data_IF_615310453565
#
_entry.id   IF_615310453565
#
_cell.length_a   1.000
_cell.length_b   1.000
_cell.length_c   1.000
_cell.angle_alpha   90.00
_cell.angle_beta   90.00
_cell.angle_gamma   90.00
#
_symmetry.space_group_name_H-M   'P 1'
#
loop_
_entity.id
_entity.type
_entity.pdbx_description
1 polymer ?
#
# COMPACT_ATOMS: atom_id res chain seq x y z
N UNK A 1 -8.27 11.03 19.34
CA UNK A 1 -7.31 10.41 19.45
C UNK A 1 -6.27 10.87 18.35
N UNK A 2 -4.85 10.48 18.29
CA UNK A 2 -3.92 11.11 17.38
C UNK A 2 -3.43 9.51 16.95
N UNK A 3 -2.96 8.82 15.51
CA UNK A 3 -2.36 7.74 15.42
C UNK A 3 -1.09 8.20 14.84
N UNK A 4 -0.56 7.24 15.38
CA UNK A 4 1.08 7.38 14.70
C UNK A 4 0.95 6.75 13.36
N UNK A 5 2.17 7.02 12.29
CA UNK A 5 2.21 6.56 10.99
C UNK A 5 3.56 6.39 10.87
N UNK A 6 4.71 5.64 10.72
CA UNK A 6 5.72 5.48 9.41
C UNK A 6 5.79 5.38 8.50
N UNK A 7 6.35 5.96 7.42
CA UNK A 7 6.85 6.01 6.04
C UNK A 7 7.90 5.19 5.85
N UNK A 8 8.40 4.00 5.57
CA UNK A 8 10.03 3.79 5.40
C UNK A 8 9.78 4.25 3.47
N UNK A 9 10.63 4.54 2.97
CA UNK A 9 11.18 4.97 1.97
C UNK A 9 10.49 6.55 1.76
N UNK A 10 10.76 6.66 2.87
CA UNK A 10 9.64 8.48 2.57
C UNK A 10 10.84 8.92 1.85
N UNK A 11 11.60 8.97 1.34
CA UNK A 11 12.40 10.13 0.64
C UNK A 11 12.49 9.40 -1.36
N UNK A 12 11.28 8.34 -1.28
CA UNK A 12 11.19 8.24 -3.05
C UNK A 12 9.92 9.79 -3.19
N UNK A 13 9.71 9.00 -4.58
CA UNK A 13 8.20 9.91 -4.80
C UNK A 13 7.14 9.88 -4.40
N UNK A 14 6.90 8.35 -4.60
CA UNK A 14 5.63 7.97 -3.63
C UNK A 14 5.52 8.23 -1.86
N UNK A 15 6.64 8.26 -1.72
CA UNK A 15 7.18 8.85 0.08
C UNK A 15 6.78 9.90 0.31
N UNK A 16 7.26 10.64 -0.48
CA UNK A 16 6.95 12.26 -0.29
C UNK A 16 5.73 13.35 -0.47
N UNK A 17 4.76 12.26 -1.92
CA UNK A 17 3.61 12.67 -1.89
C UNK A 17 2.59 11.78 -0.92
N UNK A 18 2.88 11.07 -0.84
CA UNK A 18 2.20 10.63 0.88
C UNK A 18 2.41 11.42 2.06
N UNK A 19 3.52 11.90 2.16
CA UNK A 19 4.36 12.41 3.57
C UNK A 19 3.61 13.79 3.33
N UNK A 20 3.22 14.59 2.62
CA UNK A 20 2.59 15.90 2.34
C UNK A 20 1.12 15.70 2.36
N UNK A 21 0.30 14.60 2.21
CA UNK A 21 -1.08 14.58 2.26
C UNK A 21 -0.99 14.14 3.85
N UNK A 22 -0.40 12.98 4.52
CA UNK A 22 -0.38 13.09 6.00
C UNK A 22 -0.41 14.48 6.96
N UNK A 23 0.96 15.16 6.28
CA UNK A 23 1.27 16.39 7.23
C UNK A 23 -0.30 17.68 7.21
N UNK A 24 -1.09 17.28 6.36
CA UNK A 24 -2.00 17.69 6.61
C UNK A 24 -3.57 17.49 7.37
N UNK A 25 -3.12 16.49 7.83
CA UNK A 25 -4.31 15.76 8.73
C UNK A 25 -3.90 16.49 10.06
N UNK A 26 -4.63 16.26 11.04
CA UNK A 26 -4.66 16.67 12.91
C UNK A 26 -5.19 15.51 13.58
N UNK A 27 -5.01 14.07 13.01
CA UNK A 27 -5.45 13.20 13.57
C UNK A 27 -4.44 12.05 13.44
N UNK A 28 -3.41 12.41 12.58
CA UNK A 28 -2.12 11.61 12.52
C UNK A 28 -0.96 12.63 12.71
N UNK A 29 0.22 11.67 13.53
CA UNK A 29 1.50 12.16 13.74
C UNK A 29 2.08 11.43 12.86
N UNK A 30 2.99 11.73 12.42
CA UNK A 30 4.21 11.03 12.14
C UNK A 30 5.82 10.89 12.74
N UNK A 31 6.10 9.73 12.50
CA UNK A 31 7.45 9.19 13.10
C UNK A 31 8.54 9.40 11.65
N UNK A 32 9.45 10.39 11.84
CA UNK A 32 10.09 10.72 11.09
C UNK A 32 11.75 10.28 11.27
N UNK A 33 12.49 9.67 11.13
CA UNK A 33 13.68 8.87 11.12
C UNK A 33 15.13 9.83 10.95
N UNK A 34 14.39 10.87 9.72
CA UNK A 34 15.76 12.16 8.90
C UNK A 34 16.93 11.02 8.40
N UNK A 35 18.39 11.32 9.53
CA UNK A 35 19.28 10.54 8.73
C UNK A 35 19.66 9.19 9.13
N UNK A 36 18.90 8.75 9.99
CA UNK A 36 18.55 7.24 10.72
C UNK A 36 18.02 6.64 10.11
N UNK A 37 17.39 7.10 8.89
CA UNK A 37 16.84 5.94 8.20
C UNK A 37 17.18 5.08 7.08
N UNK A 38 18.26 4.96 7.24
CA UNK A 38 19.52 3.41 6.66
C UNK A 38 19.77 2.73 7.91
N UNK A 39 19.38 3.28 9.37
CA UNK A 39 19.62 2.48 9.97
C UNK A 39 18.99 1.27 10.50
N UNK A 40 19.54 -0.18 10.70
CA UNK A 40 18.24 -1.18 10.71
C UNK A 40 17.41 -1.32 11.82
N UNK A 41 18.23 -0.97 13.22
CA UNK A 41 17.35 -0.83 13.99
C UNK A 41 16.64 0.24 14.62
N UNK A 42 16.98 1.93 13.95
CA UNK A 42 16.03 2.94 14.16
C UNK A 42 14.82 3.03 13.17
N UNK A 43 14.80 1.79 11.84
CA UNK A 43 13.74 1.35 11.47
C UNK A 43 12.94 0.51 11.62
N UNK A 44 13.44 -0.53 12.78
CA UNK A 44 12.65 -1.64 13.41
C UNK A 44 12.36 -1.02 14.31
N UNK A 45 12.58 -0.24 15.05
CA UNK A 45 11.89 0.39 16.23
C UNK A 45 10.70 1.24 15.46
N UNK A 46 10.91 2.20 15.11
CA UNK A 46 9.93 3.06 14.08
C UNK A 46 8.71 2.24 13.52
N UNK A 47 9.01 0.72 12.98
CA UNK A 47 8.00 -0.13 12.06
C UNK A 47 7.00 -1.15 13.42
N UNK A 48 7.77 -0.70 14.99
CA UNK A 48 7.25 -1.90 15.74
C UNK A 48 6.16 -0.23 16.88
N UNK A 49 6.31 0.61 17.14
CA UNK A 49 5.96 1.63 17.43
C UNK A 49 4.99 2.85 17.01
N UNK A 50 4.86 2.55 15.53
CA UNK A 50 3.72 2.92 14.75
C UNK A 50 2.36 2.47 14.73
N UNK A 51 1.20 2.94 14.80
CA UNK A 51 -0.22 2.00 14.76
C UNK A 51 -0.21 1.59 13.48
N UNK A 52 0.39 2.15 12.60
CA UNK A 52 0.64 1.98 11.14
C UNK A 52 1.59 2.15 10.32
N UNK A 53 2.06 1.63 9.16
CA UNK A 53 3.13 1.54 8.68
C UNK A 53 2.72 1.69 6.97
N UNK A 54 3.45 2.55 6.37
CA UNK A 54 3.53 2.37 5.18
C UNK A 54 4.47 2.37 4.30
N UNK A 55 4.61 1.35 3.40
CA UNK A 55 6.13 0.86 3.01
C UNK A 55 6.27 1.40 1.66
N UNK A 56 7.44 2.27 1.26
CA UNK A 56 6.80 2.67 -0.31
C UNK A 56 8.78 2.36 -0.87
N UNK A 57 8.55 1.00 -0.81
CA UNK A 57 9.92 0.31 -1.00
C UNK A 57 10.07 -0.48 -1.83
N UNK A 58 11.19 -0.92 -2.96
CA UNK A 58 11.23 -1.88 -3.81
C UNK A 58 10.75 -3.45 -2.85
N UNK A 59 10.58 -4.06 -4.00
CA UNK A 59 9.76 -5.84 -3.39
C UNK A 59 10.33 -6.64 -2.33
N UNK A 60 11.96 -6.38 -2.79
CA UNK A 60 12.53 -7.33 -1.42
C UNK A 60 12.81 -6.46 -0.09
N UNK A 61 12.96 -5.33 -0.18
CA UNK A 61 13.02 -4.43 1.14
C UNK A 61 11.83 -4.55 1.86
N UNK A 62 10.40 -4.17 0.87
CA UNK A 62 9.24 -4.37 1.83
C UNK A 62 9.06 -5.46 2.73
N UNK A 63 9.44 -6.88 1.99
CA UNK A 63 9.66 -7.66 2.49
C UNK A 63 10.49 -8.47 3.80
N UNK A 64 11.49 -8.03 3.31
CA UNK A 64 12.46 -7.27 4.84
C UNK A 64 11.99 -6.43 5.84
N UNK A 65 11.26 -5.58 5.53
CA UNK A 65 10.58 -4.80 6.15
C UNK A 65 9.36 -5.21 7.07
N UNK A 66 8.59 -5.82 6.49
CA UNK A 66 7.43 -6.59 7.08
C UNK A 66 8.00 -8.32 8.12
N UNK A 67 8.99 -8.40 7.23
CA UNK A 67 10.06 -9.21 8.54
C UNK A 67 10.82 -8.40 10.12
N UNK A 68 11.08 -7.47 10.04
CA UNK A 68 11.20 -6.72 11.17
C UNK A 68 9.95 -6.24 11.87
N UNK A 69 8.49 -6.88 11.60
CA UNK A 69 7.78 -6.08 12.44
C UNK A 69 7.09 -6.96 13.39
N UNK A 70 7.51 -7.14 14.86
CA UNK A 70 7.48 -7.71 15.84
C UNK A 70 5.99 -7.83 16.31
N UNK A 71 5.07 -6.41 16.77
CA UNK A 71 4.27 -5.59 17.54
C UNK A 71 3.11 -6.07 16.58
N UNK A 72 2.10 -7.07 16.68
CA UNK A 72 1.06 -8.23 15.44
C UNK A 72 -0.50 -6.65 15.73
N UNK A 73 -0.08 -5.86 16.32
CA UNK A 73 -1.25 -4.46 16.22
C UNK A 73 -0.82 -3.59 15.03
N UNK A 74 0.29 -3.31 14.76
CA UNK A 74 0.53 -2.41 13.63
C UNK A 74 0.39 -3.12 12.10
N UNK A 75 -0.32 -1.94 11.94
CA UNK A 75 -1.25 -2.42 10.12
C UNK A 75 -0.11 -1.73 9.13
N UNK A 76 -0.42 -2.67 8.43
CA UNK A 76 0.39 -2.39 7.46
C UNK A 76 0.04 -1.99 5.70
N UNK A 77 0.41 -0.80 4.73
CA UNK A 77 0.39 -0.51 4.13
C UNK A 77 1.27 -0.88 3.11
N UNK A 78 1.29 -1.86 1.81
CA UNK A 78 2.75 -2.08 1.00
C UNK A 78 2.68 -1.23 -0.24
N UNK A 79 3.27 -0.57 -0.96
CA UNK A 79 2.84 0.03 -1.76
C UNK A 79 3.95 -0.63 -3.18
N UNK A 80 4.50 -1.72 -2.33
CA UNK A 80 5.02 -2.60 -3.73
C UNK A 80 4.27 -3.34 -4.34
N UNK A 81 5.11 -4.25 -5.25
CA UNK A 81 4.67 -5.58 -5.69
C UNK A 81 4.63 -6.81 -4.69
N UNK A 82 5.25 -6.72 -3.57
CA UNK A 82 5.51 -7.99 -2.93
C UNK A 82 4.34 -8.89 -2.38
N UNK A 83 2.46 -8.46 -2.21
CA UNK A 83 2.13 -8.79 -1.50
C UNK A 83 0.61 -9.06 -2.61
N UNK A 84 0.88 -8.04 -3.53
CA UNK A 84 -0.27 -7.83 -4.59
C UNK A 84 -1.11 -9.02 -4.98
N UNK A 85 -0.90 -10.39 -4.93
CA UNK A 85 -1.40 -11.52 -5.05
C UNK A 85 -1.44 -12.33 -4.12
N UNK A 86 -1.00 -11.74 -2.92
CA UNK A 86 -1.07 -12.81 -1.91
C UNK A 86 -2.35 -12.77 -1.09
N UNK A 87 -3.02 -14.25 -0.74
CA UNK A 87 -3.87 -14.39 -0.48
C UNK A 87 -4.46 -13.91 1.26
N UNK A 88 -3.13 -14.04 1.87
CA UNK A 88 -2.93 -13.39 3.03
C UNK A 88 -3.39 -11.80 3.35
N UNK A 89 -3.07 -10.94 2.29
CA UNK A 89 -3.28 -9.67 2.25
C UNK A 89 -4.62 -9.42 1.92
N UNK A 90 -4.70 -8.03 2.17
CA UNK A 90 -6.06 -7.33 1.16
C UNK A 90 -5.77 -6.75 0.48
N UNK A 91 -6.25 -6.68 -1.02
CA UNK A 91 -5.80 -5.60 -1.91
C UNK A 91 -6.74 -4.32 -1.95
N UNK A 92 -5.56 -3.81 -1.95
CA UNK A 92 -6.19 -2.05 -1.23
C UNK A 92 -6.81 -1.38 -2.33
N UNK A 93 -8.09 -2.03 -3.40
CA UNK A 93 -8.68 -1.07 -3.93
C UNK A 93 -10.24 -1.47 -3.50
N UNK A 94 -10.71 -0.72 -3.02
CA UNK A 94 -12.10 -0.86 -2.19
C UNK A 94 -13.02 -0.99 -2.97
N UNK A 95 -13.28 -0.36 -4.60
CA UNK A 95 -14.79 -0.52 -5.46
C UNK A 95 -14.44 -2.25 -6.21
N UNK A 96 -13.21 -2.69 -6.19
CA UNK A 96 -12.88 -3.70 -7.14
C UNK A 96 -14.10 -4.63 -6.97
N UNK A 97 -14.64 -5.00 -5.70
CA UNK A 97 -15.45 -6.25 -5.55
C UNK A 97 -16.24 -5.90 -4.55
N UNK A 98 -17.86 -6.43 -4.89
CA UNK A 98 -18.78 -6.16 -3.25
C UNK A 98 -17.81 -6.74 -2.28
N UNK A 99 -18.24 -6.38 -1.04
CA UNK A 99 -17.16 -6.36 0.28
C UNK A 99 -16.31 -6.19 0.52
N UNK A 100 -15.18 -6.10 -0.14
CA UNK A 100 -13.66 -5.18 -1.01
C UNK A 100 -13.52 -3.83 0.50
N UNK A 101 -14.27 -3.53 0.76
CA UNK A 101 -14.13 -2.18 1.36
C UNK A 101 -14.04 -2.90 3.17
N UNK A 102 -15.15 -3.75 3.54
CA UNK A 102 -15.19 -3.99 4.56
C UNK A 102 -13.50 -5.45 5.01
N UNK A 103 -13.55 -5.90 3.63
CA UNK A 103 -12.73 -6.84 4.11
C UNK A 103 -11.18 -5.76 4.16
N UNK A 104 -10.98 -4.37 3.35
CA UNK A 104 -9.83 -3.65 3.77
C UNK A 104 -10.11 -3.16 4.90
N UNK A 105 -11.45 -2.68 5.75
CA UNK A 105 -10.89 -2.15 7.46
C UNK A 105 -10.91 -3.44 8.12
N UNK A 106 -11.00 -4.46 8.03
CA UNK A 106 -10.90 -5.44 8.89
C UNK A 106 -9.42 -6.13 8.56
N UNK A 107 -9.08 -6.02 7.83
CA UNK A 107 -7.07 -5.87 7.16
C UNK A 107 -6.13 -5.31 8.49
N UNK A 108 -5.27 -5.85 8.86
CA UNK A 108 -3.65 -5.42 9.17
C UNK A 108 -2.98 -5.51 8.12
N UNK A 109 -3.17 -5.83 7.07
CA UNK A 109 -2.05 -5.98 6.06
C UNK A 109 -2.81 -5.89 4.59
N UNK A 110 -2.08 -4.48 4.01
CA UNK A 110 -2.99 -4.52 3.13
C UNK A 110 -1.99 -4.04 1.62
N UNK A 111 -2.11 -4.39 0.98
CA UNK A 111 -0.81 -4.31 -0.59
C UNK A 111 -1.87 -3.32 -1.36
N UNK A 112 -1.25 -2.37 -1.52
CA UNK A 112 -1.77 -1.32 -2.57
C UNK A 112 -1.68 -1.43 -3.88
N UNK A 113 -2.89 -1.30 -4.57
CA UNK A 113 -2.49 -1.72 -5.92
C UNK A 113 -1.85 -0.69 -7.00
N UNK A 114 -1.43 -1.28 -8.03
CA UNK A 114 -0.43 -0.63 -9.05
C UNK A 114 -1.41 0.56 -9.86
N UNK A 115 -0.98 1.92 -10.41
CA UNK A 115 -1.65 2.65 -11.29
C UNK A 115 -2.42 1.93 -12.18
N UNK A 116 -1.58 1.25 -13.60
CA UNK A 116 -2.52 0.46 -14.41
C UNK A 116 -3.27 -0.23 -13.74
N UNK A 117 -3.34 -1.55 -12.90
CA UNK A 117 -3.95 -2.34 -12.39
C UNK A 117 -5.41 -1.91 -12.06
N UNK A 118 -5.31 -0.92 -11.06
CA UNK A 118 -6.84 0.21 -10.27
C UNK A 118 -7.15 0.55 -12.11
N UNK A 119 -6.69 1.16 -13.04
CA UNK A 119 -7.30 1.48 -14.24
C UNK A 119 -8.12 0.48 -14.75
N UNK A 120 -7.38 -0.53 -14.90
CA UNK A 120 -8.07 -1.75 -16.04
C UNK A 120 -9.06 -2.40 -15.03
N UNK A 121 -9.15 -2.42 -13.86
CA UNK A 121 -9.97 -3.27 -12.80
C UNK A 121 -10.90 -2.52 -12.57
N UNK A 122 -10.72 -1.17 -12.52
CA UNK A 122 -11.80 -0.47 -12.23
C UNK A 122 -13.12 -0.16 -13.01
N UNK A 123 -12.51 -0.66 -14.67
CA UNK A 123 -13.67 -0.54 -15.88
C UNK A 123 -14.07 -2.42 -16.05
N UNK A 124 -13.09 -3.27 -15.91
CA UNK A 124 -13.34 -4.68 -16.69
C UNK A 124 -13.96 -5.44 -15.41
N UNK A 125 -13.28 -5.28 -14.14
CA UNK A 125 -14.36 -5.89 -12.82
C UNK A 125 -15.63 -5.75 -12.49
N UNK A 126 -16.44 -4.46 -12.69
CA UNK A 126 -17.47 -5.03 -12.92
C UNK A 126 -18.15 -5.28 -14.33
N UNK A 127 -17.82 -4.98 -15.37
CA UNK A 127 -18.24 -6.22 -16.36
C UNK A 127 -18.39 -7.21 -16.46
N UNK A 128 -17.03 -7.98 -16.15
CA UNK A 128 -16.55 -9.63 -15.78
C UNK A 128 -17.64 -10.01 -15.05
N UNK A 129 -18.02 -9.61 -13.62
CA UNK A 129 -18.88 -9.84 -12.47
C UNK A 129 -20.45 -9.70 -13.31
N UNK A 130 -20.92 -8.67 -14.14
CA UNK A 130 -22.25 -8.90 -14.48
C UNK A 130 -22.51 -9.97 -15.99
N UNK A 131 -21.09 -10.68 -16.16
CA UNK A 131 -21.25 -11.91 -16.77
C UNK A 131 -20.91 -11.06 -18.95
N UNK A 132 -20.91 -10.06 -18.74
CA UNK A 132 -20.96 -8.89 -19.70
C UNK A 132 -19.55 -9.19 -20.69
N UNK A 133 -18.30 -9.71 -20.22
CA UNK A 133 -17.20 -10.36 -20.42
C UNK A 133 -16.80 -11.65 -19.63
N UNK A 134 -16.29 -12.40 -20.55
CA UNK A 134 -15.95 -13.58 -19.67
C UNK A 134 -14.68 -13.10 -19.09
N UNK A 135 -14.68 -13.92 -18.17
CA UNK A 135 -13.23 -13.96 -17.05
C UNK A 135 -12.19 -14.39 -17.73
N UNK A 136 -12.08 -15.37 -18.95
CA UNK A 136 -10.76 -15.68 -19.59
C UNK A 136 -10.98 -15.40 -21.15
N UNK A 137 -11.23 -14.38 -21.28
CA UNK A 137 -11.25 -13.42 -22.76
C UNK A 137 -10.25 -12.62 -22.34
N UNK A 138 -9.37 -12.88 -23.59
CA UNK A 138 -8.06 -12.62 -23.74
C UNK A 138 -8.46 -10.83 -24.33
N UNK A 139 -7.76 -10.20 -23.10
CA UNK A 139 -8.00 -8.58 -23.46
C UNK A 139 -6.37 -8.15 -23.44
N UNK A 140 -6.54 -6.71 -24.58
CA UNK A 140 -5.41 -6.19 -24.51
C UNK A 140 -5.33 -4.68 -24.45
N UNK A 141 -4.66 -4.45 -23.21
CA UNK A 141 -4.79 -2.57 -22.82
C UNK A 141 -3.49 -2.53 -23.21
N UNK A 142 -3.89 -0.82 -23.87
CA UNK A 142 -3.09 0.25 -24.30
C UNK A 142 -3.29 0.86 -23.08
N UNK A 143 -2.14 1.61 -22.12
CA UNK A 143 -2.45 2.35 -21.21
C UNK A 143 -0.82 3.58 -21.38
N UNK A 144 -1.24 4.82 -21.27
CA UNK A 144 -0.49 5.94 -21.07
C UNK A 144 0.17 6.72 -19.88
N UNK A 145 0.98 6.77 -19.31
CA UNK A 145 1.01 7.61 -18.01
C UNK A 145 2.07 8.47 -18.36
N UNK A 146 1.88 9.86 -17.43
CA UNK A 146 2.81 10.70 -17.11
C UNK A 146 3.94 10.19 -16.85
N UNK A 147 5.01 11.30 -16.36
CA UNK A 147 7.01 10.79 -16.06
C UNK A 147 6.68 10.86 -14.62
N UNK A 148 5.76 10.42 -13.78
CA UNK A 148 5.76 10.59 -12.51
C UNK A 148 5.63 9.18 -11.44
N UNK A 149 4.88 8.22 -12.99
CA UNK A 149 4.45 7.00 -12.78
C UNK A 149 5.96 6.07 -13.23
N UNK A 150 7.08 6.14 -13.63
CA UNK A 150 8.25 5.54 -14.02
C UNK A 150 9.21 5.89 -13.05
#
# INVERSE_FOLDING_TARGET
MTHTIFIDGEAGTTGLEIRERLEARADLELILLGDRRRDVQARREALNDADAVILCLPDDAAREAVGLIENPAVRVIDASTAYRVDPTWAYGFPEVAPGQWDRIAAATRVSNPGCYPTGFLGLVAPLVRAGLIPADQPMTVNAVSGYSGG
#
